data_IF_723672526836
#
_entry.id   IF_723672526836
#
_cell.length_a   1.000
_cell.length_b   1.000
_cell.length_c   1.000
_cell.angle_alpha   90.00
_cell.angle_beta   90.00
_cell.angle_gamma   90.00
#
_symmetry.space_group_name_H-M   'P 1'
#
loop_
_entity.id
_entity.type
_entity.pdbx_description
1 polymer ?
#
# COMPACT_ATOMS: atom_id res chain seq x y z
N UNK A 1 10.33 1.32 13.79
CA UNK A 1 10.14 0.79 12.21
C UNK A 1 9.58 2.19 11.73
N UNK A 2 11.26 2.60 11.14
CA UNK A 2 11.64 3.37 10.36
C UNK A 2 12.44 3.58 9.17
N UNK A 3 11.92 2.75 7.97
CA UNK A 3 12.95 2.25 7.05
C UNK A 3 12.85 2.98 5.74
N UNK A 4 11.76 3.70 5.31
CA UNK A 4 11.55 4.32 4.05
C UNK A 4 11.28 5.91 4.19
N UNK A 5 11.48 6.81 4.97
CA UNK A 5 11.32 8.10 4.44
C UNK A 5 12.49 9.04 4.76
N UNK A 6 13.52 8.61 4.99
CA UNK A 6 14.72 9.03 4.17
C UNK A 6 15.20 8.92 3.01
N UNK A 7 14.71 7.74 2.00
CA UNK A 7 15.34 7.61 1.13
C UNK A 7 14.99 8.33 -0.11
N UNK A 8 15.99 9.67 -0.98
CA UNK A 8 15.79 9.87 -1.72
C UNK A 8 14.56 9.61 -3.23
N UNK A 9 13.39 10.49 -3.68
CA UNK A 9 12.72 9.90 -4.37
C UNK A 9 12.64 8.94 -5.66
N UNK A 10 13.90 9.18 -6.13
CA UNK A 10 14.37 8.14 -7.40
C UNK A 10 14.62 6.93 -6.99
N UNK A 11 15.01 6.78 -5.44
CA UNK A 11 15.39 5.52 -4.51
C UNK A 11 14.26 4.36 -4.63
N UNK A 12 13.15 5.25 -4.56
CA UNK A 12 12.25 4.83 -4.42
C UNK A 12 11.22 4.26 -5.17
N UNK A 13 11.20 5.18 -6.18
CA UNK A 13 10.65 4.70 -7.49
C UNK A 13 11.14 3.61 -8.28
N UNK A 14 12.75 3.42 -8.02
CA UNK A 14 13.75 2.23 -8.53
C UNK A 14 13.09 1.05 -7.61
N UNK A 15 12.92 0.99 -6.47
CA UNK A 15 12.80 -0.43 -5.80
C UNK A 15 11.60 -0.86 -6.04
N UNK A 16 10.83 0.32 -6.18
CA UNK A 16 8.93 -0.17 -6.79
C UNK A 16 8.97 -0.70 -8.11
N UNK A 17 9.77 -0.18 -9.43
CA UNK A 17 9.85 -0.85 -10.42
C UNK A 17 10.43 -2.44 -10.23
N UNK A 18 11.76 -2.51 -9.55
CA UNK A 18 12.24 -3.69 -9.31
C UNK A 18 11.19 -4.76 -8.40
N UNK A 19 10.80 -4.30 -7.13
CA UNK A 19 10.21 -5.12 -6.76
C UNK A 19 8.68 -5.62 -7.60
N UNK A 20 8.05 -4.61 -8.70
CA UNK A 20 7.25 -5.20 -9.64
C UNK A 20 7.61 -6.27 -10.53
N UNK A 21 8.89 -6.20 -11.07
CA UNK A 21 9.75 -7.00 -11.74
C UNK A 21 9.71 -8.56 -11.25
N UNK A 22 10.19 -8.34 -10.21
CA UNK A 22 10.61 -9.61 -9.16
C UNK A 22 8.98 -10.32 -8.99
N UNK A 23 8.08 -9.23 -8.55
CA UNK A 23 6.85 -10.46 -8.40
C UNK A 23 6.09 -10.63 -9.70
N UNK A 24 6.15 -10.16 -10.68
CA UNK A 24 5.82 -10.94 -12.26
C UNK A 24 6.72 -12.21 -12.22
N UNK A 25 7.88 -11.98 -12.51
CA UNK A 25 9.10 -12.94 -12.33
C UNK A 25 8.65 -14.71 -12.12
N UNK A 26 8.57 -13.66 -10.10
CA UNK A 26 8.11 -14.94 -9.23
C UNK A 26 6.44 -15.48 -9.87
N UNK A 27 5.95 -14.79 -10.00
CA UNK A 27 4.22 -15.44 -10.59
C UNK A 27 4.33 -16.54 -11.61
N UNK A 28 5.65 -15.77 -13.07
CA UNK A 28 5.66 -16.70 -13.97
C UNK A 28 6.71 -18.32 -13.60
N UNK A 29 7.42 -18.32 -12.75
CA UNK A 29 7.72 -19.59 -12.46
C UNK A 29 6.94 -19.92 -11.28
N UNK A 30 6.43 -19.78 -10.62
CA UNK A 30 5.02 -20.63 -10.00
C UNK A 30 4.12 -21.26 -10.94
N UNK A 31 3.69 -20.31 -11.98
CA UNK A 31 2.41 -20.26 -12.77
C UNK A 31 2.88 -21.74 -13.53
N UNK A 32 4.22 -21.91 -14.02
CA UNK A 32 4.92 -22.78 -14.67
C UNK A 32 4.76 -24.33 -13.98
N UNK A 33 5.25 -23.97 -12.88
CA UNK A 33 5.66 -24.95 -11.63
C UNK A 33 4.03 -25.48 -11.72
N UNK A 34 2.87 -24.87 -11.30
CA UNK A 34 1.45 -25.10 -11.21
C UNK A 34 0.96 -25.83 -12.33
N UNK A 35 1.31 -25.56 -13.44
CA UNK A 35 1.04 -26.30 -14.78
C UNK A 35 1.43 -27.15 -14.96
N UNK A 36 2.98 -27.79 -14.58
CA UNK A 36 3.28 -29.14 -14.56
C UNK A 36 2.80 -30.30 -13.29
N UNK A 37 2.70 -29.42 -12.15
CA UNK A 37 1.93 -30.20 -10.92
C UNK A 37 0.61 -30.31 -11.51
N UNK A 38 -0.14 -29.50 -12.09
CA UNK A 38 -1.66 -29.70 -12.38
C UNK A 38 -1.61 -31.16 -13.89
N UNK A 39 -0.91 -30.86 -14.72
CA UNK A 39 -0.33 -32.00 -16.05
C UNK A 39 -0.05 -33.26 -15.13
N UNK A 40 0.76 -33.17 -14.44
CA UNK A 40 1.43 -34.69 -13.87
C UNK A 40 0.81 -35.66 -13.69
N UNK A 41 -0.83 -35.35 -12.98
CA UNK A 41 -1.69 -36.81 -12.72
C UNK A 41 -1.92 -37.35 -14.15
N UNK A 42 -1.89 -36.57 -15.37
CA UNK A 42 -2.36 -36.95 -17.25
C UNK A 42 -1.86 -37.80 -17.88
N UNK A 43 -0.92 -39.10 -17.48
CA UNK A 43 0.03 -39.57 -18.42
C UNK A 43 -1.05 -39.82 -19.47
N UNK A 44 -2.08 -39.81 -19.69
CA UNK A 44 -2.64 -39.88 -21.13
C UNK A 44 -2.50 -39.30 -21.85
N UNK A 45 -1.88 -37.82 -21.76
CA UNK A 45 -1.54 -37.05 -22.34
C UNK A 45 -0.29 -37.26 -22.96
N UNK A 46 -0.48 -37.30 -24.35
CA UNK A 46 0.90 -37.22 -25.21
C UNK A 46 1.57 -35.82 -24.98
N UNK A 47 3.04 -35.50 -24.77
CA UNK A 47 3.71 -34.48 -24.50
C UNK A 47 3.18 -33.10 -25.16
N UNK A 48 2.88 -33.34 -26.52
CA UNK A 48 2.54 -31.75 -27.09
C UNK A 48 0.94 -31.52 -26.42
N UNK A 49 0.01 -32.50 -26.21
CA UNK A 49 -0.66 -32.15 -25.78
C UNK A 49 -1.00 -31.53 -24.46
N UNK A 50 0.29 -31.89 -23.65
CA UNK A 50 0.24 -31.74 -22.44
C UNK A 50 0.76 -30.10 -22.56
N UNK A 51 1.62 -29.92 -23.26
CA UNK A 51 2.73 -28.79 -23.19
C UNK A 51 1.52 -27.56 -23.49
N UNK A 52 0.66 -27.85 -24.41
CA UNK A 52 -0.32 -27.05 -24.82
C UNK A 52 -1.48 -26.54 -23.38
N UNK A 53 -1.65 -27.31 -22.53
CA UNK A 53 -2.72 -27.26 -21.72
C UNK A 53 -1.40 -26.96 -20.36
N UNK A 54 -0.47 -27.08 -20.59
CA UNK A 54 0.55 -26.12 -19.63
C UNK A 54 0.77 -24.46 -19.88
N UNK A 55 0.57 -24.36 -21.26
CA UNK A 55 0.57 -22.83 -21.80
C UNK A 55 -0.34 -21.95 -21.07
N UNK A 56 -1.90 -22.79 -21.63
CA UNK A 56 -2.82 -21.92 -21.47
C UNK A 56 -3.29 -22.25 -19.84
N UNK A 57 -2.81 -23.19 -18.95
CA UNK A 57 -2.79 -23.09 -17.60
C UNK A 57 -2.21 -22.09 -17.34
N UNK A 58 -0.48 -22.32 -17.60
CA UNK A 58 0.02 -20.20 -17.16
C UNK A 58 -0.46 -19.13 -17.69
N UNK A 59 -0.83 -19.29 -18.81
CA UNK A 59 -1.91 -17.74 -19.03
C UNK A 59 -3.39 -17.74 -18.26
N UNK A 60 -4.03 -18.44 -17.75
CA UNK A 60 -4.93 -18.45 -17.04
C UNK A 60 -4.22 -18.16 -15.74
N UNK A 61 -3.78 -18.62 -15.02
CA UNK A 61 -2.98 -18.58 -13.46
C UNK A 61 -2.48 -17.05 -13.53
N UNK A 62 -1.78 -16.49 -14.37
CA UNK A 62 -0.90 -15.01 -14.71
C UNK A 62 -2.24 -13.83 -14.30
N UNK A 63 -3.44 -14.43 -15.47
CA UNK A 63 -4.60 -13.45 -15.71
C UNK A 63 -5.16 -13.40 -14.03
N UNK A 64 -5.28 -14.55 -13.41
CA UNK A 64 -6.00 -14.40 -12.08
C UNK A 64 -4.97 -13.59 -11.09
N UNK A 65 -3.77 -14.18 -11.08
CA UNK A 65 -2.82 -13.00 -10.12
C UNK A 65 -2.76 -11.79 -10.00
N UNK A 66 -3.18 -11.59 -11.71
CA UNK A 66 -2.92 -9.93 -11.95
C UNK A 66 -4.38 -9.29 -11.32
N UNK A 67 -5.55 -9.81 -11.45
CA UNK A 67 -6.79 -9.61 -11.12
C UNK A 67 -6.75 -9.39 -9.13
N UNK A 68 -6.23 -10.36 -8.38
CA UNK A 68 -6.19 -10.49 -7.41
C UNK A 68 -5.12 -9.37 -6.60
N UNK A 69 -4.16 -9.16 -7.38
CA UNK A 69 -3.29 -8.30 -7.43
C UNK A 69 -4.03 -6.85 -7.15
N UNK A 70 -4.80 -6.52 -8.55
CA UNK A 70 -5.84 -5.00 -8.54
C UNK A 70 -6.88 -4.83 -7.26
N UNK A 71 -7.66 -6.35 -7.97
CA UNK A 71 -8.38 -6.31 -5.92
C UNK A 71 -8.34 -5.85 -4.53
N UNK A 72 -6.48 -6.61 -4.40
CA UNK A 72 -5.71 -6.24 -2.86
C UNK A 72 -5.14 -4.57 -3.16
N UNK A 73 -4.70 -3.95 -4.08
CA UNK A 73 -4.51 -2.56 -4.06
C UNK A 73 -5.50 -1.42 -4.20
N UNK A 74 -6.17 -2.07 -4.99
CA UNK A 74 -7.72 -1.27 -5.07
C UNK A 74 -8.42 -1.22 -3.56
N UNK A 75 -8.09 -2.13 -2.83
CA UNK A 75 -8.31 -2.48 -1.09
C UNK A 75 -8.11 -1.66 -0.28
N UNK A 76 -6.22 -1.51 -0.52
CA UNK A 76 -5.27 -1.28 0.20
C UNK A 76 -5.49 0.18 -0.04
N UNK A 77 -5.76 0.93 -0.81
CA UNK A 77 -6.08 2.31 -1.45
C UNK A 77 -7.27 3.12 -0.85
N UNK A 78 -8.36 2.08 -1.00
CA UNK A 78 -9.63 2.44 -0.04
C UNK A 78 -9.43 2.83 1.26
N UNK A 79 -8.59 1.65 2.03
CA UNK A 79 -8.13 1.77 3.56
C UNK A 79 -7.35 2.38 3.81
N UNK A 80 -6.36 3.18 3.12
CA UNK A 80 -5.53 3.92 3.33
C UNK A 80 -6.56 5.36 3.10
N UNK A 81 -7.51 5.54 2.00
CA UNK A 81 -8.15 6.86 2.47
C UNK A 81 -9.14 7.30 3.36
N UNK A 82 -9.68 6.04 4.02
CA UNK A 82 -10.70 5.63 5.26
C UNK A 82 -9.98 6.89 6.20
N UNK A 83 -8.48 5.67 6.15
CA UNK A 83 -7.70 6.25 7.76
C UNK A 83 -7.02 7.73 7.56
N UNK A 84 -6.26 8.25 6.56
CA UNK A 84 -6.25 9.50 6.10
C UNK A 84 -7.13 10.22 6.41
N UNK A 85 -8.15 9.93 6.02
CA UNK A 85 -9.54 11.30 5.96
C UNK A 85 -9.88 10.86 7.76
N UNK A 86 -9.96 10.14 8.72
CA UNK A 86 -9.77 10.18 9.48
C UNK A 86 -8.73 11.10 10.66
N UNK A 87 -7.28 10.64 9.87
CA UNK A 87 -6.43 11.10 10.66
C UNK A 87 -6.59 12.75 10.40
N UNK A 88 -6.61 12.88 9.62
CA UNK A 88 -6.69 14.50 9.20
C UNK A 88 -8.12 15.57 9.87
N UNK A 89 -8.86 14.62 10.21
CA UNK A 89 -10.46 15.13 11.15
C UNK A 89 -9.85 15.25 12.78
N UNK A 90 -9.21 14.02 12.86
CA UNK A 90 -8.13 14.21 14.41
C UNK A 90 -7.20 14.95 14.87
N UNK A 91 -6.38 14.98 13.53
CA UNK A 91 -5.62 16.39 13.69
C UNK A 91 -5.83 17.77 13.65
N UNK A 92 -6.83 18.06 12.96
CA UNK A 92 -7.55 19.13 12.66
C UNK A 92 -7.82 19.76 14.21
N UNK A 93 -8.83 18.58 14.72
CA UNK A 93 -9.47 18.91 16.12
C UNK A 93 -8.20 19.29 17.44
N UNK A 94 -7.23 18.68 16.78
CA UNK A 94 -6.07 18.92 17.77
C UNK A 94 -4.95 19.75 17.57
N UNK A 95 -4.99 20.42 16.27
CA UNK A 95 -4.45 21.96 15.93
C UNK A 95 -5.43 22.98 16.76
N UNK A 96 -6.85 22.54 16.24
CA UNK A 96 -7.49 23.59 16.88
C UNK A 96 -7.65 23.54 18.22
N UNK A 97 -7.74 22.74 19.07
CA UNK A 97 -8.03 22.75 20.61
C UNK A 97 -6.88 23.01 21.20
N UNK A 98 -5.53 23.06 20.37
CA UNK A 98 -4.22 23.59 20.60
C UNK A 98 -4.05 25.18 20.45
N UNK A 99 -4.91 25.24 19.71
CA UNK A 99 -4.90 26.99 19.20
C UNK A 99 -5.49 27.61 20.35
N UNK A 100 -6.53 27.16 20.03
CA UNK A 100 -7.77 27.92 21.42
C UNK A 100 -7.08 28.08 22.32
N UNK A 101 -6.48 26.93 23.21
CA UNK A 101 -5.67 26.91 24.31
C UNK A 101 -4.45 27.78 24.87
N UNK A 102 -3.92 27.84 23.73
CA UNK A 102 -2.63 28.93 23.48
C UNK A 102 -3.14 30.48 23.58
N UNK A 103 -4.48 30.64 22.75
CA UNK A 103 -5.07 32.04 22.17
C UNK A 103 -5.59 32.30 23.77
N UNK A 104 -5.93 31.44 24.75
CA UNK A 104 -6.69 31.22 25.95
C UNK A 104 -5.74 31.96 26.90
N UNK A 105 -4.65 31.40 26.90
CA UNK A 105 -3.51 31.44 27.53
C UNK A 105 -2.72 32.73 27.39
N UNK A 106 -2.79 33.53 26.22
CA UNK A 106 -1.91 34.48 25.76
C UNK A 106 -2.47 35.58 26.17
N UNK A 107 -4.43 35.57 26.21
CA UNK A 107 -5.02 36.46 26.27
C UNK A 107 -5.14 36.68 27.53
N UNK A 108 -4.85 35.57 28.92
CA UNK A 108 -5.34 35.48 30.23
C UNK A 108 -3.69 36.45 30.72
N UNK A 109 -2.50 36.33 30.50
CA UNK A 109 -2.05 36.35 30.13
C UNK A 109 -1.65 38.19 30.02
N UNK A 110 -1.79 38.50 28.65
CA UNK A 110 -1.88 39.67 28.27
C UNK A 110 -2.87 40.60 29.18
N UNK A 111 -3.87 40.24 29.38
CA UNK A 111 -4.97 40.67 30.69
C UNK A 111 -4.24 41.06 32.03
N UNK A 112 -3.86 40.12 32.74
CA UNK A 112 -2.98 40.40 33.25
C UNK A 112 -2.19 41.30 33.78
N UNK A 113 -1.21 41.49 32.83
CA UNK A 113 0.14 42.45 32.68
C UNK A 113 -0.36 43.77 32.48
N UNK A 114 -1.98 44.02 31.57
CA UNK A 114 -2.26 45.14 31.41
C UNK A 114 -3.07 45.71 32.65
N UNK A 115 -4.08 44.45 33.99
CA UNK A 115 -4.08 45.10 34.97
C UNK A 115 -3.04 44.86 35.95
N UNK A 116 -1.85 44.97 35.90
CA UNK A 116 -0.53 44.87 37.18
C UNK A 116 0.13 45.97 36.58
N UNK A 117 -0.23 47.02 34.85
CA UNK A 117 0.79 48.14 34.06
C UNK A 117 -0.18 49.36 34.75
N UNK A 118 -1.90 49.17 35.23
CA UNK A 118 -2.54 50.03 35.53
C UNK A 118 -2.91 50.64 37.33
N UNK A 119 -2.46 49.85 37.94
CA UNK A 119 -2.15 49.69 39.56
C UNK A 119 -0.48 50.17 40.38
#
# INVERSE_FOLDING_TARGET
MTGGEGRPPAARVLISEIEGHLLVAATRAEGRTAAARFTAPFEWLGDDRRREVEERFEAEYLALARSSWQRTAERAGRLRGEYEERYRALRRRLLAGFLLGAGAVLGCAGALVLLLGQG
#
